data_IF_668445301336
#
_entry.id   IF_668445301336
#
_cell.length_a   1.000
_cell.length_b   1.000
_cell.length_c   1.000
_cell.angle_alpha   90.00
_cell.angle_beta   90.00
_cell.angle_gamma   90.00
#
_symmetry.space_group_name_H-M   'P 1'
#
loop_
_entity.id
_entity.type
_entity.pdbx_description
1 polymer ?
#
# COMPACT_ATOMS: atom_id res chain seq x y z
N UNK A 1 -14.44 -2.69 -13.64
CA UNK A 1 -14.44 -3.70 -13.61
C UNK A 1 -13.81 -4.28 -12.52
N UNK A 2 -13.71 -5.13 -11.23
CA UNK A 2 -13.29 -4.73 -9.61
C UNK A 2 -12.41 -6.16 -10.05
N UNK A 3 -10.89 -5.78 -9.34
CA UNK A 3 -9.81 -6.95 -8.96
C UNK A 3 -9.52 -7.28 -7.93
N UNK A 4 -9.65 -8.38 -7.66
CA UNK A 4 -9.36 -9.28 -6.25
C UNK A 4 -7.69 -8.88 -5.90
N UNK A 5 -7.54 -8.12 -4.68
CA UNK A 5 -6.21 -7.82 -4.31
C UNK A 5 -5.39 -8.12 -2.80
N UNK A 6 -4.90 -8.22 -2.63
CA UNK A 6 -4.30 -8.42 -0.87
C UNK A 6 -3.38 -7.62 -0.79
N UNK A 7 -3.22 -7.22 0.71
CA UNK A 7 -2.79 -6.02 1.60
C UNK A 7 -2.03 -6.81 2.56
N UNK A 8 -1.26 -6.57 2.76
CA UNK A 8 -0.14 -7.00 4.13
C UNK A 8 -0.65 -5.57 5.20
N UNK A 9 -1.21 -6.28 6.44
CA UNK A 9 -0.94 -5.26 7.35
C UNK A 9 -0.78 -5.54 9.01
N UNK A 10 -0.25 -4.72 9.58
CA UNK A 10 0.24 -4.94 10.86
C UNK A 10 -0.54 -4.35 12.03
N UNK A 11 -0.50 -5.38 13.41
CA UNK A 11 -1.50 -4.84 14.24
C UNK A 11 -0.30 -3.49 14.88
N UNK A 12 -1.19 -2.57 15.27
CA UNK A 12 -0.72 -1.04 15.53
C UNK A 12 0.03 -0.92 17.02
N UNK A 13 -0.71 -2.26 18.44
CA UNK A 13 -0.21 -2.07 19.72
C UNK A 13 0.92 -3.45 19.28
N UNK A 14 0.73 -4.18 18.61
CA UNK A 14 1.99 -5.16 18.45
C UNK A 14 2.37 -5.48 17.23
N UNK A 15 3.46 -5.20 16.76
CA UNK A 15 3.96 -5.17 15.13
C UNK A 15 4.26 -6.42 14.69
N UNK A 16 4.35 -7.50 15.78
CA UNK A 16 4.71 -8.85 15.54
C UNK A 16 3.75 -9.59 14.83
N UNK A 17 2.16 -8.80 15.12
CA UNK A 17 1.39 -9.48 14.64
C UNK A 17 0.60 -9.23 13.35
N UNK A 18 0.78 -10.01 12.04
CA UNK A 18 0.35 -9.38 11.01
C UNK A 18 -0.22 -10.23 10.35
N UNK A 19 -1.43 -9.80 9.09
CA UNK A 19 -2.43 -11.09 8.40
C UNK A 19 -2.07 -10.23 7.21
N UNK A 20 -2.65 -11.01 5.92
CA UNK A 20 -3.01 -10.71 5.02
C UNK A 20 -4.62 -10.42 4.48
N UNK A 21 -5.23 -9.38 4.28
CA UNK A 21 -6.49 -8.96 3.85
C UNK A 21 -6.52 -9.16 2.61
N UNK A 22 -7.97 -9.96 2.16
CA UNK A 22 -8.29 -9.96 0.75
C UNK A 22 -9.32 -8.87 0.36
N UNK A 23 -9.31 -7.89 -0.04
CA UNK A 23 -10.25 -7.36 -0.94
C UNK A 23 -10.52 -7.13 -2.85
N UNK A 24 -11.53 -6.76 -2.61
CA UNK A 24 -11.99 -5.87 -4.04
C UNK A 24 -11.49 -4.59 -4.34
N UNK A 25 -10.82 -4.47 -5.60
CA UNK A 25 -10.59 -3.13 -6.04
C UNK A 25 -11.15 -2.61 -7.18
N UNK A 26 -12.28 -1.23 -7.15
CA UNK A 26 -12.30 -0.54 -8.18
C UNK A 26 -11.46 0.80 -8.70
N UNK A 27 -11.28 0.99 -9.69
CA UNK A 27 -10.35 2.05 -10.13
C UNK A 27 -11.27 3.23 -10.72
N UNK A 28 -11.39 4.37 -9.90
CA UNK A 28 -12.44 5.34 -10.10
C UNK A 28 -11.44 6.56 -11.31
N UNK A 29 -11.96 7.10 -11.98
CA UNK A 29 -11.79 8.09 -12.45
C UNK A 29 -10.98 8.74 -12.07
N UNK A 30 -9.13 9.03 -12.90
CA UNK A 30 -8.24 9.88 -12.23
C UNK A 30 -6.92 9.10 -11.09
N UNK A 31 -7.65 7.59 -10.79
CA UNK A 31 -7.13 6.38 -10.53
C UNK A 31 -6.52 5.93 -11.11
N UNK A 32 -5.43 4.82 -10.66
CA UNK A 32 -4.55 3.71 -11.20
C UNK A 32 -4.75 2.22 -10.41
N UNK A 33 -4.67 1.48 -10.30
CA UNK A 33 -4.55 -0.09 -9.87
C UNK A 33 -2.81 -0.22 -9.98
N UNK A 34 -2.29 -0.36 -9.33
CA UNK A 34 -1.05 -0.93 -9.70
C UNK A 34 -0.30 -2.49 -8.63
N UNK A 35 -0.09 -3.02 -9.36
CA UNK A 35 0.22 -4.45 -8.26
C UNK A 35 2.45 -4.16 -7.94
N UNK A 36 2.04 -4.55 -7.03
CA UNK A 36 4.00 -4.34 -6.12
C UNK A 36 4.48 -5.28 -6.63
N UNK A 37 5.81 -5.12 -7.54
CA UNK A 37 6.38 -6.19 -7.82
C UNK A 37 7.96 -6.25 -6.96
N UNK A 38 8.07 -5.34 -6.59
CA UNK A 38 9.56 -5.21 -5.54
C UNK A 38 9.44 -4.34 -4.63
N UNK A 39 10.14 -4.34 -3.64
CA UNK A 39 10.00 -3.51 -2.18
C UNK A 39 10.75 -3.90 -1.05
N UNK A 40 11.02 -2.58 -0.89
CA UNK A 40 12.61 -3.18 0.39
C UNK A 40 11.91 -2.81 1.72
N UNK A 41 12.41 -4.01 2.36
CA UNK A 41 11.22 -3.74 4.09
C UNK A 41 12.54 -3.71 4.80
N UNK A 42 12.84 -3.09 5.61
CA UNK A 42 14.02 -2.43 6.67
C UNK A 42 14.34 -2.13 7.77
N UNK A 43 14.90 -2.20 9.04
CA UNK A 43 14.59 -1.65 9.85
C UNK A 43 14.09 -0.44 10.07
N UNK A 44 14.24 0.50 8.73
CA UNK A 44 13.63 1.61 8.72
C UNK A 44 11.99 1.83 9.30
N UNK A 45 11.72 1.46 8.49
CA UNK A 45 10.13 0.91 8.32
C UNK A 45 9.61 0.49 9.71
N UNK A 46 10.41 0.16 10.51
CA UNK A 46 9.72 -0.19 12.20
C UNK A 46 9.69 1.44 12.35
N UNK A 47 10.11 2.17 12.08
CA UNK A 47 10.48 3.88 12.29
C UNK A 47 9.13 4.25 11.94
N UNK A 48 8.55 3.81 10.85
CA UNK A 48 7.39 4.61 10.15
C UNK A 48 6.20 3.85 11.47
N UNK A 49 6.36 2.63 11.55
CA UNK A 49 5.05 2.07 12.61
C UNK A 49 5.15 2.75 13.83
N UNK A 50 6.61 2.88 14.62
CA UNK A 50 6.68 3.44 16.03
C UNK A 50 6.13 5.12 15.78
N UNK A 51 6.81 5.97 14.93
CA UNK A 51 6.38 7.71 14.36
C UNK A 51 5.05 7.49 13.58
N UNK A 52 4.22 6.49 13.44
CA UNK A 52 2.91 6.13 12.51
C UNK A 52 2.12 7.41 12.86
N UNK A 53 1.82 7.46 14.28
CA UNK A 53 0.72 8.86 14.70
C UNK A 53 1.52 10.01 14.79
N UNK A 54 2.42 9.81 15.21
CA UNK A 54 3.25 11.52 15.25
C UNK A 54 3.86 12.15 14.03
N UNK A 55 4.07 11.76 12.66
CA UNK A 55 4.13 11.73 11.80
C UNK A 55 2.97 11.68 10.48
N UNK A 56 1.81 11.07 10.88
CA UNK A 56 1.00 10.65 10.44
C UNK A 56 0.75 9.43 8.82
N UNK A 57 1.81 8.55 9.49
CA UNK A 57 2.68 7.74 8.60
C UNK A 57 1.33 6.66 8.31
N UNK A 58 0.18 6.15 9.22
CA UNK A 58 -0.88 5.70 9.57
C UNK A 58 -1.75 5.71 8.26
N UNK A 59 -1.76 7.38 8.18
CA UNK A 59 -2.78 7.81 7.10
C UNK A 59 -2.72 7.58 5.50
N UNK A 60 -1.21 7.38 5.13
CA UNK A 60 -0.95 7.59 3.53
C UNK A 60 -1.70 6.40 2.85
N UNK A 61 -1.87 5.44 3.56
CA UNK A 61 -2.83 3.82 3.18
C UNK A 61 -3.60 3.53 4.14
N UNK A 62 -4.84 3.57 4.68
CA UNK A 62 -5.83 3.66 5.10
C UNK A 62 -5.98 1.75 5.67
N UNK A 63 -6.06 1.32 6.77
CA UNK A 63 -6.40 -0.41 7.27
C UNK A 63 -7.56 0.28 8.32
N UNK A 64 -8.23 -1.11 8.85
CA UNK A 64 -9.23 -1.54 9.22
C UNK A 64 -8.83 -1.07 10.59
N UNK A 65 -9.33 -0.41 12.25
CA UNK A 65 -9.35 -0.03 13.25
C UNK A 65 -8.35 -1.22 14.03
N UNK A 66 -7.41 -0.41 14.46
CA UNK A 66 -6.29 -0.96 15.03
C UNK A 66 -5.30 -1.72 14.27
N UNK A 67 -5.20 -1.88 13.06
CA UNK A 67 -4.49 -2.38 11.95
C UNK A 67 -3.87 -1.36 11.58
N UNK A 68 -2.61 -1.40 10.96
CA UNK A 68 -1.86 0.03 9.69
C UNK A 68 -1.32 -1.25 8.60
N UNK A 69 -0.93 -0.16 7.52
CA UNK A 69 0.05 -0.50 6.46
C UNK A 69 1.61 -0.12 6.33
N UNK A 70 2.68 -0.51 6.73
CA UNK A 70 3.49 0.00 7.00
C UNK A 70 3.77 0.15 5.28
N UNK A 71 4.32 1.66 5.17
CA UNK A 71 4.54 2.00 3.73
C UNK A 71 6.14 1.79 3.51
N UNK A 72 6.43 1.09 2.33
CA UNK A 72 7.73 0.48 1.45
C UNK A 72 8.04 1.56 0.88
N UNK A 73 9.09 1.51 -0.16
CA UNK A 73 9.18 2.31 -0.95
C UNK A 73 9.78 1.04 -2.32
N UNK A 74 9.44 0.96 -3.27
CA UNK A 74 9.55 -0.24 -4.33
C UNK A 74 9.00 0.36 -6.24
N UNK A 75 8.54 -0.45 -6.69
CA UNK A 75 8.51 -0.69 -8.05
C UNK A 75 7.03 -1.58 -7.90
N UNK A 76 5.92 -0.77 -8.89
CA UNK A 76 4.79 -1.33 -9.14
C UNK A 76 4.64 -1.20 -10.51
N UNK A 77 3.78 -1.75 -10.73
CA UNK A 77 3.09 -2.27 -12.46
C UNK A 77 1.69 -1.59 -12.33
N UNK A 78 1.38 -0.54 -13.11
CA UNK A 78 0.20 -0.12 -13.23
C UNK A 78 -0.55 -1.18 -14.18
N UNK A 79 -1.82 -2.17 -13.39
CA UNK A 79 -2.66 -2.87 -13.99
C UNK A 79 -3.79 -2.72 -14.68
N UNK A 80 -4.01 -1.62 -13.77
CA UNK A 80 -5.77 -0.99 -14.34
C UNK A 80 -5.50 0.52 -14.42
N UNK A 81 -5.79 1.81 -15.17
CA UNK A 81 -5.79 2.97 -15.27
C UNK A 81 -6.39 3.32 -15.80
N UNK A 82 -7.41 4.67 -14.87
CA UNK A 82 -8.64 5.71 -15.68
C UNK A 82 -7.69 6.84 -15.27
N UNK A 83 -6.04 7.11 -15.13
CA UNK A 83 -5.73 8.12 -14.88
C UNK A 83 -5.41 8.96 -16.37
N UNK A 84 -5.38 10.02 -16.40
CA UNK A 84 -5.07 10.49 -17.96
C UNK A 84 -3.78 10.69 -17.47
N UNK A 85 -2.82 10.06 -18.39
CA UNK A 85 -1.30 10.31 -18.96
C UNK A 85 -0.86 9.50 -17.88
N UNK A 86 -1.14 8.32 -17.41
CA UNK A 86 -0.69 6.65 -16.95
C UNK A 86 -0.80 5.12 -17.74
N UNK A 87 -0.24 4.91 -18.15
CA UNK A 87 -1.00 3.98 -19.25
C UNK A 87 -0.78 2.52 -18.34
N UNK A 88 -1.73 1.65 -18.45
CA UNK A 88 -1.60 0.04 -17.95
C UNK A 88 -0.45 -0.15 -18.58
N UNK A 89 0.23 -1.29 -18.04
CA UNK A 89 1.62 -1.21 -18.07
C UNK A 89 2.83 -0.64 -17.95
N UNK A 90 2.84 0.81 -17.76
CA UNK A 90 3.62 1.63 -16.76
C UNK A 90 4.23 0.68 -15.44
N UNK A 91 5.63 0.76 -15.42
CA UNK A 91 6.32 1.22 -14.37
C UNK A 91 6.72 2.17 -13.48
N UNK A 92 5.93 2.52 -12.06
CA UNK A 92 6.14 3.86 -11.31
C UNK A 92 7.21 3.19 -10.32
N UNK A 93 7.91 4.31 -9.76
CA UNK A 93 8.55 3.86 -8.29
C UNK A 93 8.71 4.86 -7.55
N UNK A 94 8.02 4.53 -6.03
CA UNK A 94 7.58 5.27 -5.12
C UNK A 94 7.62 4.80 -3.93
N UNK A 95 6.62 5.41 -2.81
CA UNK A 95 6.37 5.17 -1.55
C UNK A 95 4.59 4.42 -1.96
N UNK A 96 4.24 2.77 -1.22
CA UNK A 96 3.94 2.41 -1.72
C UNK A 96 3.06 1.54 -0.43
N UNK A 97 1.61 0.93 -0.22
CA UNK A 97 1.37 0.18 0.65
C UNK A 97 1.97 -1.15 1.37
#
# INVERSE_FOLDING_TARGET
MSIAIREFVVNRPDYGQTKWVERRAEVEDGQVLAEIEKFALTANNITYAVAGDMLNYWSFFPAEDGWGKIPVWGFARVVQSKCKGIPEGERIYGYLP
#
